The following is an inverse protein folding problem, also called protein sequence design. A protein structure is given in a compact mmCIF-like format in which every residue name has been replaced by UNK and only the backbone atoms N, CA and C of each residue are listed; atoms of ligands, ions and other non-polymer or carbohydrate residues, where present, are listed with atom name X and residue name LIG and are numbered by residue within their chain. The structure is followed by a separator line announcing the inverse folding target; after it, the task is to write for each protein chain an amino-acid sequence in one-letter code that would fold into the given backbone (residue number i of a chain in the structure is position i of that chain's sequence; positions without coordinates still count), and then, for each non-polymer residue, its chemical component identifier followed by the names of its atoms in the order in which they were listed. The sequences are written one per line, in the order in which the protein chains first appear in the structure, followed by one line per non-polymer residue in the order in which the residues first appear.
data_IF_641330512900
#
_entry.id   IF_641330512900
#
_cell.length_a   1.000
_cell.length_b   1.000
_cell.length_c   1.000
_cell.angle_alpha   90.00
_cell.angle_beta   90.00
_cell.angle_gamma   90.00
#
_symmetry.space_group_name_H-M   'P 1'
#
loop_
_entity.id
_entity.type
_entity.pdbx_description
1 polymer ?
#
# COMPACT_ATOMS: atom_id res chain seq x y z
N UNK A 1 12.29 20.15 -11.97
CA UNK A 1 13.24 19.02 -11.49
C UNK A 1 13.19 17.20 -11.86
N UNK A 2 14.00 16.84 -12.21
CA UNK A 2 13.96 15.50 -12.72
C UNK A 2 14.19 14.47 -11.08
N UNK A 3 13.77 13.44 -11.21
CA UNK A 3 14.13 12.43 -10.08
C UNK A 3 15.59 12.07 -10.26
N UNK A 4 16.25 12.18 -11.48
CA UNK A 4 17.19 11.73 -10.89
C UNK A 4 18.29 13.49 -10.17
N UNK A 5 17.87 14.42 -10.55
CA UNK A 5 18.70 15.80 -10.22
C UNK A 5 18.35 15.87 -8.48
N UNK A 6 16.79 15.49 -8.38
CA UNK A 6 16.55 15.08 -6.57
C UNK A 6 17.28 13.57 -5.53
N UNK A 7 17.54 13.02 -6.11
CA UNK A 7 18.34 11.19 -5.24
C UNK A 7 19.05 11.86 -4.46
N UNK A 8 20.31 12.55 -4.82
CA UNK A 8 21.65 12.67 -4.23
C UNK A 8 20.80 13.18 -2.31
N UNK A 9 20.28 14.51 -2.65
CA UNK A 9 19.97 14.78 -1.57
C UNK A 9 18.95 13.91 -0.71
N UNK A 10 18.04 13.22 -1.18
CA UNK A 10 17.47 12.16 -0.62
C UNK A 10 18.39 11.25 0.20
N UNK A 11 19.61 10.47 -0.79
CA UNK A 11 20.02 9.87 0.27
C UNK A 11 20.99 10.64 1.63
N UNK A 12 20.93 11.66 1.61
CA UNK A 12 21.89 12.60 2.55
C UNK A 12 20.64 12.77 4.20
N UNK A 13 19.33 12.83 3.58
CA UNK A 13 18.54 12.34 4.67
C UNK A 13 18.98 11.20 5.64
N UNK A 14 18.65 11.58 6.88
CA UNK A 14 18.69 10.49 7.93
C UNK A 14 17.52 9.18 7.56
N UNK A 15 17.66 8.46 8.43
CA UNK A 15 17.11 7.10 8.38
C UNK A 15 15.34 7.32 8.37
N UNK A 16 15.35 8.28 9.33
CA UNK A 16 13.73 8.35 9.74
C UNK A 16 13.10 8.72 8.74
N UNK A 17 13.65 10.23 8.09
CA UNK A 17 13.24 11.47 7.09
C UNK A 17 13.16 10.62 6.07
N UNK A 18 13.96 9.57 5.69
CA UNK A 18 13.90 8.51 4.63
C UNK A 18 12.43 7.52 4.27
N UNK A 19 11.92 7.31 5.57
CA UNK A 19 11.21 6.78 6.00
C UNK A 19 10.11 7.34 5.76
N UNK A 20 9.90 8.94 6.40
CA UNK A 20 8.69 9.42 6.31
C UNK A 20 8.63 10.16 5.36
N UNK A 21 9.55 10.00 4.04
CA UNK A 21 9.67 10.37 2.51
C UNK A 21 8.67 9.31 2.15
N UNK A 22 9.07 8.08 1.97
CA UNK A 22 8.15 6.55 1.56
C UNK A 22 7.25 6.63 2.02
N UNK A 23 6.58 6.98 3.34
CA UNK A 23 5.23 7.04 3.78
C UNK A 23 4.07 7.84 2.80
N UNK A 24 5.09 9.08 2.60
CA UNK A 24 3.71 10.76 1.97
C UNK A 24 3.88 10.23 0.43
N UNK A 25 5.00 8.97 0.01
CA UNK A 25 5.33 9.08 -1.71
C UNK A 25 4.38 7.84 -1.87
N UNK A 26 4.37 7.11 -0.75
CA UNK A 26 2.97 5.67 -1.10
C UNK A 26 1.51 5.80 -1.06
N UNK A 27 1.36 7.09 0.07
CA UNK A 27 0.26 7.71 0.04
C UNK A 27 -0.71 8.19 -0.55
N UNK A 28 0.40 9.32 -1.50
CA UNK A 28 -0.13 9.80 -2.54
C UNK A 28 -0.05 9.16 -3.48
N UNK A 29 0.62 8.15 -3.91
CA UNK A 29 0.38 6.72 -4.72
C UNK A 29 -0.99 5.91 -4.81
N UNK A 30 -1.30 6.29 -3.46
CA UNK A 30 -2.95 4.82 -3.26
C UNK A 30 -3.90 5.67 -3.12
N UNK A 31 -3.54 7.66 -2.91
CA UNK A 31 -4.75 8.20 -3.35
C UNK A 31 -4.74 8.65 -4.87
N UNK A 32 -3.96 8.31 -5.81
CA UNK A 32 -3.65 7.99 -7.25
C UNK A 32 -4.55 7.57 -7.70
N UNK A 33 -4.96 6.57 -6.97
CA UNK A 33 -5.91 4.94 -7.68
C UNK A 33 -7.56 5.89 -7.52
N UNK A 34 -7.93 5.98 -8.93
CA UNK A 34 -9.08 6.93 -9.52
C UNK A 34 -10.20 5.18 -8.55
N UNK A 35 -10.76 6.07 -7.38
CA UNK A 35 -11.39 5.23 -6.66
C UNK A 35 -12.61 5.11 -7.19
N UNK A 36 -12.87 4.74 -8.30
CA UNK A 36 -14.27 4.44 -9.50
C UNK A 36 -15.75 4.23 -8.34
N UNK A 37 -17.12 4.94 -8.00
CA UNK A 37 -18.12 3.93 -7.71
C UNK A 37 -18.23 2.45 -8.23
N UNK A 38 -18.47 1.63 -7.66
CA UNK A 38 -19.10 0.27 -8.04
C UNK A 38 -20.21 0.63 -9.10
N UNK A 39 -20.23 -0.42 -10.57
CA UNK A 39 -20.52 0.03 -11.72
C UNK A 39 -21.96 -0.87 -11.20
N UNK A 40 -22.99 -0.02 -11.83
CA UNK A 40 -24.81 -0.56 -11.63
C UNK A 40 -24.70 -1.69 -12.49
N UNK A 41 -25.51 -2.89 -11.51
CA UNK A 41 -25.62 -3.80 -12.37
C UNK A 41 -24.35 -5.06 -12.63
N UNK A 42 -23.29 -4.19 -12.00
CA UNK A 42 -21.83 -5.51 -12.06
C UNK A 42 -21.86 -6.31 -10.78
N UNK A 43 -21.69 -7.57 -10.69
CA UNK A 43 -21.56 -8.38 -10.17
C UNK A 43 -20.22 -8.59 -9.50
N UNK A 44 -19.71 -8.32 -7.97
CA UNK A 44 -17.86 -7.94 -7.97
C UNK A 44 -18.19 -9.25 -6.89
N UNK A 45 -17.08 -9.91 -7.36
CA UNK A 45 -16.77 -11.19 -6.28
C UNK A 45 -15.58 -10.78 -5.25
N UNK A 46 -16.15 -10.49 -4.64
CA UNK A 46 -15.62 -9.90 -2.83
C UNK A 46 -14.95 -11.03 -2.06
N UNK A 47 -13.70 -11.50 -1.94
CA UNK A 47 -13.44 -12.73 -0.89
C UNK A 47 -14.03 -12.20 0.42
N UNK A 48 -14.66 -12.89 1.09
CA UNK A 48 -15.37 -12.99 2.33
C UNK A 48 -14.52 -13.82 3.26
N UNK A 49 -14.13 -13.65 4.55
CA UNK A 49 -13.40 -14.36 5.28
C UNK A 49 -14.42 -15.11 5.84
N UNK A 50 -15.59 -15.12 5.54
CA UNK A 50 -16.52 -16.33 5.71
C UNK A 50 -16.23 -17.54 4.98
N UNK A 51 -15.73 -18.48 5.92
CA UNK A 51 -15.09 -20.29 5.83
C UNK A 51 -13.66 -19.97 5.48
N UNK A 52 -12.80 -18.78 5.34
CA UNK A 52 -11.26 -18.59 5.43
C UNK A 52 -11.26 -19.47 6.86
N UNK A 53 -11.12 -20.28 7.33
CA UNK A 53 -11.05 -21.21 8.50
C UNK A 53 -9.43 -21.36 8.60
N UNK A 54 -8.76 -21.80 7.04
CA UNK A 54 -7.47 -21.65 7.38
C UNK A 54 -6.88 -19.99 7.55
N UNK A 55 -7.28 -19.12 7.55
CA UNK A 55 -6.50 -17.75 7.49
C UNK A 55 -5.77 -17.83 8.86
N UNK A 56 -6.89 -18.18 10.07
CA UNK A 56 -6.41 -17.64 11.08
C UNK A 56 -5.27 -18.67 11.56
N UNK A 57 -4.96 -19.68 10.73
CA UNK A 57 -3.99 -20.80 11.29
C UNK A 57 -2.63 -20.03 10.26
N UNK A 58 -2.97 -19.55 8.94
CA UNK A 58 -1.67 -19.03 8.29
C UNK A 58 -1.27 -17.01 9.00
N UNK A 59 -2.41 -17.17 10.02
CA UNK A 59 -1.81 -15.70 10.57
C UNK A 59 -0.82 -15.86 11.48
N UNK A 60 -1.16 -17.05 12.33
CA UNK A 60 -0.40 -17.42 13.96
C UNK A 60 0.94 -17.70 13.11
N UNK A 61 1.09 -18.96 11.98
CA UNK A 61 2.12 -19.23 11.49
C UNK A 61 3.43 -17.74 10.89
N UNK A 62 2.69 -16.50 10.32
CA UNK A 62 3.41 -15.33 10.73
C UNK A 62 3.87 -14.74 11.52
N UNK A 63 3.40 -14.88 12.52
CA UNK A 63 3.54 -14.16 13.95
C UNK A 63 4.77 -14.75 14.67
N UNK A 64 5.18 -16.29 14.14
CA UNK A 64 6.05 -16.48 15.11
C UNK A 64 7.43 -16.99 13.99
#
# INVERSE_FOLDING_TARGET
MTLVEILPEIRRLPMDEKLHLFRILAEELDTSEDIYPLEHHKTYYLMTPYESYSAGKILAEALT
#
